data_IF_854947631981
#
_entry.id   IF_854947631981
#
_cell.length_a   1.000
_cell.length_b   1.000
_cell.length_c   1.000
_cell.angle_alpha   90.00
_cell.angle_beta   90.00
_cell.angle_gamma   90.00
#
_symmetry.space_group_name_H-M   'P 1'
#
loop_
_entity.id
_entity.type
_entity.pdbx_description
1 polymer ?
#
# COMPACT_ATOMS: atom_id res chain seq x y z
N UNK A 1 -19.84 -4.24 -4.19
CA UNK A 1 -19.06 -5.08 -3.46
C UNK A 1 -19.10 -5.29 -2.01
N UNK A 2 -19.56 -6.77 -1.31
CA UNK A 2 -19.84 -7.37 -0.07
C UNK A 2 -18.51 -6.76 0.48
N UNK A 3 -18.65 -6.99 2.16
CA UNK A 3 -17.60 -7.39 2.79
C UNK A 3 -16.79 -8.60 3.15
N UNK A 4 -16.26 -9.17 2.10
CA UNK A 4 -16.01 -10.54 2.24
C UNK A 4 -14.19 -10.50 2.96
N UNK A 5 -14.16 -12.48 3.87
CA UNK A 5 -12.83 -11.97 4.68
C UNK A 5 -11.88 -11.97 4.15
N UNK A 6 -11.59 -11.97 2.67
CA UNK A 6 -10.48 -11.55 1.33
C UNK A 6 -10.82 -9.93 1.46
N UNK A 7 -11.89 -9.69 1.40
CA UNK A 7 -11.82 -7.77 1.09
C UNK A 7 -11.05 -7.16 2.43
N UNK A 8 -11.88 -7.60 3.33
CA UNK A 8 -11.54 -7.39 5.13
C UNK A 8 -9.93 -7.20 5.17
N UNK A 9 -9.45 -8.22 5.09
CA UNK A 9 -7.73 -8.64 5.46
C UNK A 9 -7.11 -7.57 4.19
N UNK A 10 -7.37 -7.71 3.17
CA UNK A 10 -6.68 -6.45 2.19
C UNK A 10 -6.88 -5.53 2.64
N UNK A 11 -8.19 -4.64 2.99
CA UNK A 11 -8.43 -3.45 3.96
C UNK A 11 -7.56 -3.19 4.64
N UNK A 12 -7.58 -3.91 5.95
CA UNK A 12 -7.23 -3.82 7.25
C UNK A 12 -5.60 -3.53 6.85
N UNK A 13 -5.09 -5.09 6.16
CA UNK A 13 -3.87 -4.10 5.65
C UNK A 13 -3.05 -3.28 5.20
N UNK A 14 -3.88 -2.93 4.00
CA UNK A 14 -3.61 -1.61 3.79
C UNK A 14 -3.70 -0.42 4.57
N UNK A 15 -4.66 -0.02 5.35
CA UNK A 15 -5.28 0.68 6.04
C UNK A 15 -3.57 0.80 7.16
N UNK A 16 -3.52 -0.12 7.64
CA UNK A 16 -2.43 -0.74 8.68
C UNK A 16 -0.72 -0.04 7.54
N UNK A 17 -0.86 -0.28 6.64
CA UNK A 17 0.26 0.30 5.64
C UNK A 17 0.29 1.54 5.44
N UNK A 18 -0.64 2.26 5.21
CA UNK A 18 -0.85 3.40 4.77
C UNK A 18 -0.20 4.13 7.08
N UNK A 19 -0.84 3.56 7.87
CA UNK A 19 -0.58 3.98 9.00
C UNK A 19 1.25 4.03 9.60
N UNK A 20 1.50 2.85 9.27
CA UNK A 20 3.16 2.48 9.94
C UNK A 20 3.97 2.76 9.00
N UNK A 21 4.01 3.13 7.79
CA UNK A 21 5.10 3.86 6.40
C UNK A 21 5.44 4.81 7.13
N UNK A 22 4.75 5.97 7.66
CA UNK A 22 5.63 7.50 8.03
C UNK A 22 6.13 7.44 9.07
N UNK A 23 5.80 6.39 9.90
CA UNK A 23 6.36 6.19 11.01
C UNK A 23 7.86 5.32 11.01
N UNK A 24 7.96 4.47 9.81
CA UNK A 24 9.39 3.73 9.35
C UNK A 24 9.39 5.24 8.51
N UNK A 25 9.72 6.00 7.66
CA UNK A 25 10.62 6.94 6.97
C UNK A 25 10.70 7.85 7.80
N UNK A 26 10.04 8.67 9.38
CA UNK A 26 10.24 9.47 10.41
C UNK A 26 10.86 8.80 11.26
N UNK A 27 11.66 7.33 11.31
CA UNK A 27 12.51 6.97 11.95
C UNK A 27 13.90 6.84 11.39
N UNK A 28 14.05 7.18 10.34
CA UNK A 28 14.77 7.69 9.65
C UNK A 28 15.06 9.09 8.49
N UNK A 29 14.48 10.26 9.15
CA UNK A 29 14.52 11.54 8.88
C UNK A 29 16.04 12.15 9.48
N UNK A 30 16.78 12.75 9.03
CA UNK A 30 17.88 13.29 9.07
C UNK A 30 17.68 13.86 10.41
N UNK A 31 18.58 13.85 11.22
CA UNK A 31 18.55 14.64 12.78
C UNK A 31 18.36 14.08 14.16
N UNK A 32 17.25 13.03 13.68
CA UNK A 32 16.95 12.47 14.85
C UNK A 32 16.65 10.85 14.36
N UNK A 33 17.62 9.93 14.27
CA UNK A 33 17.71 8.47 13.45
C UNK A 33 17.44 7.62 14.40
N UNK A 34 16.38 7.02 14.37
CA UNK A 34 16.18 5.82 15.10
C UNK A 34 16.13 4.52 14.27
N UNK A 35 17.17 3.52 14.32
CA UNK A 35 17.08 2.51 14.06
C UNK A 35 16.60 1.43 14.26
N UNK A 36 15.82 1.04 15.30
CA UNK A 36 15.21 0.08 16.14
C UNK A 36 13.59 0.27 14.88
N UNK A 37 13.49 1.41 15.61
CA UNK A 37 12.09 1.69 15.00
C UNK A 37 12.15 1.61 13.87
N UNK A 38 12.72 2.37 12.77
CA UNK A 38 12.97 2.11 11.75
C UNK A 38 13.15 0.79 10.47
N UNK A 39 13.37 0.05 11.45
CA UNK A 39 13.87 -1.64 11.24
C UNK A 39 12.21 -1.94 11.76
N UNK A 40 11.72 -2.39 13.33
CA UNK A 40 10.93 -2.18 13.19
C UNK A 40 9.30 -2.43 12.28
N UNK A 41 9.17 -1.09 12.11
CA UNK A 41 7.87 -0.05 11.63
C UNK A 41 8.40 -1.08 10.00
N UNK A 42 9.33 -0.76 9.33
CA UNK A 42 10.07 -1.05 8.17
C UNK A 42 9.21 -2.71 7.69
N UNK A 43 9.73 -3.32 8.65
CA UNK A 43 9.39 -4.77 8.70
C UNK A 43 8.11 -4.96 8.88
N UNK A 44 7.20 -4.15 9.66
CA UNK A 44 5.72 -4.35 9.36
C UNK A 44 5.40 -3.91 8.23
N UNK A 45 5.76 -2.87 8.00
CA UNK A 45 5.20 -2.23 6.89
C UNK A 45 5.14 -3.03 5.59
N UNK A 46 6.65 -3.69 5.19
CA UNK A 46 6.84 -4.55 4.38
C UNK A 46 6.03 -5.77 4.14
N UNK A 47 5.47 -6.46 5.42
CA UNK A 47 4.93 -6.98 5.46
C UNK A 47 3.58 -7.16 4.96
N UNK A 48 3.02 -5.88 5.48
CA UNK A 48 1.55 -5.18 5.37
C UNK A 48 1.21 -5.23 3.45
N UNK A 49 2.56 -4.42 3.28
CA UNK A 49 2.31 -4.21 1.59
C UNK A 49 2.05 -5.59 1.01
N UNK A 50 3.23 -7.02 1.29
CA UNK A 50 2.49 -7.82 0.80
C UNK A 50 1.65 -8.64 1.02
N UNK A 51 0.95 -8.12 2.22
CA UNK A 51 -0.75 -8.73 2.18
C UNK A 51 -1.56 -8.20 1.14
N UNK A 52 -0.78 -7.03 1.22
CA UNK A 52 -1.88 -6.27 0.28
C UNK A 52 -2.28 -6.55 -1.14
N UNK A 53 -0.62 -6.61 -1.64
CA UNK A 53 -0.57 -6.83 -2.89
C UNK A 53 -1.00 -8.30 -3.52
N UNK A 54 -0.89 -9.18 -2.18
CA UNK A 54 -1.15 -10.66 -3.13
C UNK A 54 -2.59 -10.77 -2.42
N UNK A 55 -3.14 -10.20 -1.52
CA UNK A 55 -4.55 -10.23 -1.55
C UNK A 55 -5.33 -9.85 -3.04
N UNK A 56 -4.82 -8.60 -2.75
CA UNK A 56 -5.36 -7.66 -4.61
C UNK A 56 -5.26 -8.38 -5.70
N UNK A 57 -4.58 -9.71 -5.62
CA UNK A 57 -4.62 -10.57 -7.06
C UNK A 57 -5.46 -11.29 -6.79
N UNK A 58 -6.65 -11.50 -5.82
CA UNK A 58 -7.85 -12.52 -5.49
C UNK A 58 -9.23 -11.52 -5.76
N UNK A 59 -8.92 -9.94 -6.01
CA UNK A 59 -9.88 -9.26 -5.69
C UNK A 59 -10.57 -8.81 -7.35
N UNK A 60 -11.77 -8.94 -7.40
CA UNK A 60 -12.24 -8.64 -9.14
C UNK A 60 -13.55 -7.82 -8.51
N UNK A 61 -12.98 -7.01 -9.90
CA UNK A 61 -14.26 -5.83 -9.89
C UNK A 61 -14.56 -5.23 -11.22
N UNK A 62 -15.94 -5.56 -11.59
CA UNK A 62 -16.54 -5.17 -13.10
C UNK A 62 -17.24 -4.39 -13.30
N UNK A 63 -16.82 -3.20 -11.94
CA UNK A 63 -18.06 -1.70 -12.34
C UNK A 63 -17.16 -0.88 -12.61
N UNK A 64 -15.79 -1.02 -12.56
CA UNK A 64 -14.89 0.10 -13.51
C UNK A 64 -14.46 -0.83 -15.09
N UNK A 65 -13.83 -0.01 -15.97
CA UNK A 65 -13.19 -0.78 -17.07
C UNK A 65 -11.91 -1.75 -16.85
N UNK A 66 -12.49 -3.56 -17.23
CA UNK A 66 -11.41 -3.96 -16.97
C UNK A 66 -11.36 -5.03 -17.27
N UNK A 67 -10.68 -6.22 -17.65
CA UNK A 67 -10.14 -7.20 -18.48
C UNK A 67 -10.40 -8.53 -17.43
N UNK A 68 -11.41 -9.16 -17.67
CA UNK A 68 -12.04 -10.25 -16.43
C UNK A 68 -11.91 -10.22 -15.13
N UNK A 69 -11.96 -8.98 -14.77
CA UNK A 69 -12.27 -8.19 -13.14
C UNK A 69 -10.89 -7.98 -12.89
N UNK A 70 -10.16 -7.83 -13.82
CA UNK A 70 -8.91 -6.51 -13.26
C UNK A 70 -8.91 -5.42 -13.72
N UNK A 71 -9.20 -4.64 -12.73
CA UNK A 71 -9.00 -3.08 -13.17
C UNK A 71 -7.53 -2.54 -13.39
N UNK A 72 -7.59 -1.14 -13.67
CA UNK A 72 -5.97 -0.93 -13.65
C UNK A 72 -5.53 -0.60 -12.62
N UNK A 73 -5.77 -0.62 -11.79
CA UNK A 73 -5.58 -0.85 -9.88
C UNK A 73 -4.53 -1.68 -9.55
N UNK A 74 -4.75 -3.00 -10.42
CA UNK A 74 -4.01 -4.07 -10.22
C UNK A 74 -3.02 -4.09 -10.73
N UNK A 75 -2.39 -2.91 -11.71
CA UNK A 75 -1.20 -3.00 -11.93
C UNK A 75 -0.17 -2.18 -10.14
N UNK A 76 -1.24 -2.11 -9.89
CA UNK A 76 0.29 -1.48 -8.37
C UNK A 76 0.60 -2.63 -7.63
N UNK A 77 0.48 -3.87 -8.25
CA UNK A 77 0.71 -5.31 -7.73
C UNK A 77 2.01 -5.88 -8.18
N UNK A 78 2.59 -5.88 -9.14
CA UNK A 78 3.40 -6.14 -9.85
C UNK A 78 4.47 -4.81 -9.54
N UNK A 79 4.41 -3.64 -9.48
CA UNK A 79 4.98 -2.54 -9.41
C UNK A 79 5.29 -2.37 -7.78
N UNK A 80 4.65 -2.73 -6.66
CA UNK A 80 4.42 -3.15 -5.35
C UNK A 80 5.91 -4.57 -5.17
N UNK A 81 5.80 -5.58 -5.67
CA UNK A 81 6.16 -6.31 -5.58
C UNK A 81 7.86 -6.28 -6.20
N UNK A 82 8.00 -5.66 -7.25
CA UNK A 82 9.03 -5.97 -8.21
C UNK A 82 10.07 -4.57 -6.95
N UNK A 83 9.32 -3.06 -6.72
CA UNK A 83 9.70 -2.12 -5.79
C UNK A 83 10.14 -3.05 -4.42
N UNK A 84 9.93 -3.10 -3.73
CA UNK A 84 9.63 -4.51 -2.40
C UNK A 84 11.40 -4.91 -2.69
N UNK A 85 11.51 -5.83 -3.74
CA UNK A 85 12.21 -6.57 -4.31
C UNK A 85 13.66 -5.80 -4.61
N UNK A 86 13.49 -5.05 -5.42
CA UNK A 86 14.68 -4.25 -5.86
C UNK A 86 15.10 -3.25 -4.55
N UNK A 87 14.32 -2.21 -3.86
CA UNK A 87 14.55 -1.84 -2.30
C UNK A 87 15.77 -2.74 -1.30
N UNK A 88 14.87 -4.03 -1.21
CA UNK A 88 16.09 -5.03 -0.80
C UNK A 88 17.24 -5.40 -1.07
N UNK A 89 17.15 -5.46 -2.46
CA UNK A 89 18.31 -5.74 -3.47
C UNK A 89 19.11 -5.20 -3.37
N UNK A 90 18.43 -3.43 -3.64
CA UNK A 90 19.85 -2.27 -3.59
C UNK A 90 20.35 -2.37 -2.13
N UNK A 91 19.84 -2.48 -1.23
CA UNK A 91 20.17 -2.62 0.13
C UNK A 91 20.76 -3.60 0.58
N UNK A 92 21.01 -5.16 0.26
CA UNK A 92 21.76 -5.73 0.17
C UNK A 92 23.38 -5.65 -0.32
N UNK A 93 23.37 -4.61 -1.47
CA UNK A 93 24.28 -4.28 -1.93
C UNK A 93 24.78 -3.08 -1.55
N UNK A 94 24.56 -2.39 -0.63
CA UNK A 94 24.86 -1.50 0.01
C UNK A 94 24.62 -0.30 -0.09
N UNK A 95 23.43 -0.15 -1.44
CA UNK A 95 22.87 1.03 -1.91
C UNK A 95 21.73 1.56 -1.36
N UNK A 96 22.09 2.15 -0.19
CA UNK A 96 21.10 2.86 0.85
C UNK A 96 20.46 4.05 0.31
N UNK A 97 20.97 5.12 -0.79
CA UNK A 97 20.32 5.87 -1.19
C UNK A 97 18.93 5.13 -2.28
N UNK A 98 18.92 4.20 -3.00
CA UNK A 98 18.40 3.34 -3.62
C UNK A 98 17.58 2.85 -3.36
N UNK A 99 17.84 2.17 -1.69
CA UNK A 99 16.97 1.58 -1.23
C UNK A 99 15.63 2.47 -0.37
N UNK A 100 16.44 3.79 0.34
CA UNK A 100 15.95 4.81 0.68
C UNK A 100 14.79 5.31 -0.68
N UNK A 101 15.26 5.75 -1.72
CA UNK A 101 14.63 5.91 -3.00
C UNK A 101 13.53 5.50 -3.52
N UNK A 102 13.57 4.25 -3.31
CA UNK A 102 12.29 3.20 -3.85
C UNK A 102 11.54 2.98 -2.60
N UNK A 103 11.83 2.61 -1.45
CA UNK A 103 10.72 2.94 -0.57
C UNK A 103 9.74 3.57 -0.19
N UNK A 104 10.37 5.52 -0.27
CA UNK A 104 9.86 6.87 -0.26
C UNK A 104 8.80 6.69 -1.53
N UNK A 105 9.34 6.50 -3.02
CA UNK A 105 8.76 5.87 -3.94
C UNK A 105 7.48 5.45 -3.89
N UNK A 106 7.38 4.08 -3.70
CA UNK A 106 6.37 3.18 -3.32
C UNK A 106 5.59 3.59 -2.22
N UNK A 107 6.26 3.86 -1.29
CA UNK A 107 5.11 4.70 -0.29
C UNK A 107 4.05 5.77 -0.85
N UNK A 108 5.09 6.69 -1.09
CA UNK A 108 3.73 7.90 -2.03
C UNK A 108 3.30 7.39 -3.25
N UNK A 109 3.87 6.65 -4.08
CA UNK A 109 3.09 5.76 -5.40
C UNK A 109 2.21 5.06 -4.86
N UNK A 110 2.08 3.66 -4.32
CA UNK A 110 0.87 2.88 -4.13
C UNK A 110 0.08 3.29 -3.17
N UNK A 111 0.86 3.99 -1.60
CA UNK A 111 -0.24 4.12 -0.69
C UNK A 111 -1.13 5.57 -0.89
N UNK A 112 -1.04 6.58 -2.12
CA UNK A 112 -1.68 7.49 -2.01
C UNK A 112 -2.51 7.26 -3.42
N UNK A 113 -2.08 6.59 -4.26
CA UNK A 113 -2.87 6.18 -5.92
C UNK A 113 -3.54 5.33 -4.68
N UNK A 114 -3.31 3.98 -4.06
CA UNK A 114 -4.54 3.11 -4.08
C UNK A 114 -5.60 3.77 -3.26
N UNK A 115 -4.75 4.93 -1.81
CA UNK A 115 -6.26 5.40 -1.06
C UNK A 115 -6.58 6.38 -1.90
N UNK A 116 -6.39 7.04 -2.89
CA UNK A 116 -7.02 8.31 -4.21
C UNK A 116 -8.32 6.92 -4.82
N UNK A 117 -7.88 5.85 -5.31
CA UNK A 117 -8.76 4.89 -5.99
C UNK A 117 -9.81 4.54 -5.05
N UNK A 118 -9.59 3.84 -3.96
CA UNK A 118 -10.32 3.09 -2.44
C UNK A 118 -11.51 4.24 -2.08
N UNK A 119 -11.00 4.99 -2.37
CA UNK A 119 -11.96 6.44 -1.85
C UNK A 119 -13.15 7.27 -3.27
N UNK A 120 -13.11 6.41 -4.44
CA UNK A 120 -13.88 6.81 -5.26
C UNK A 120 -15.14 6.89 -4.86
N UNK A 121 -16.31 7.07 -5.13
CA UNK A 121 -17.69 7.11 -4.57
C UNK A 121 -18.34 5.72 -4.47
N UNK A 122 -18.00 5.01 -6.42
CA UNK A 122 -18.44 3.95 -6.24
C UNK A 122 -17.43 2.83 -5.86
N UNK A 123 -16.56 3.05 -5.25
CA UNK A 123 -16.41 1.88 -4.32
C UNK A 123 -17.00 1.70 -2.65
N UNK A 124 -16.71 0.61 -2.08
CA UNK A 124 -17.27 0.10 -0.92
C UNK A 124 -16.81 1.19 0.46
N UNK A 125 -15.76 1.76 0.36
CA UNK A 125 -14.74 2.89 1.50
C UNK A 125 -15.32 3.96 0.97
N UNK A 126 -15.52 3.99 -0.34
CA UNK A 126 -15.75 5.32 -0.81
C UNK A 126 -17.25 5.91 -0.06
N UNK A 127 -17.72 4.29 -0.61
CA UNK A 127 -19.48 5.07 -0.24
C UNK A 127 -19.80 5.20 1.37
N UNK A 128 -18.28 4.32 1.86
CA UNK A 128 -18.89 4.41 3.91
C UNK A 128 -18.40 5.32 4.07
N UNK A 129 -17.30 6.26 3.78
CA UNK A 129 -16.90 7.59 4.25
C UNK A 129 -17.53 8.80 3.78
N UNK A 130 -18.12 8.67 2.41
CA UNK A 130 -18.97 9.76 1.68
C UNK A 130 -20.49 9.89 2.39
N UNK A 131 -21.00 9.08 2.31
CA UNK A 131 -22.32 9.09 3.06
C UNK A 131 -22.06 9.09 4.63
N UNK A 132 -21.11 8.60 5.18
CA UNK A 132 -21.16 9.07 6.52
C UNK A 132 -20.66 10.46 6.89
N UNK A 133 -20.47 11.27 5.81
CA UNK A 133 -20.10 12.86 5.81
C UNK A 133 -20.93 13.67 4.97
N UNK A 134 -22.33 13.02 4.57
CA UNK A 134 -23.63 13.35 3.94
C UNK A 134 -23.05 14.12 2.73
N UNK A 135 -22.14 13.49 1.56
CA UNK A 135 -21.65 13.98 0.60
C UNK A 135 -22.35 12.92 -0.80
N UNK A 136 -22.93 11.69 -0.34
CA UNK A 136 -23.56 11.14 -0.96
C UNK A 136 -25.00 10.34 -0.13
#
# INVERSE_FOLDING_TARGET
MELTPLIAVHMTSALLAVATGPVALWARRAGAQRPRLHRAFGYAWVTLMLVTAISALFIRDFELPNIAGYTPIHLLVPVTLISLFGAFYKLAHGNIAGHRMVMRNLYFGACVVAGAFTLLPNRYLGQLVWSSVGLI
#
